data_IF_982655259009
#
_entry.id   IF_982655259009
#
_cell.length_a   1.000
_cell.length_b   1.000
_cell.length_c   1.000
_cell.angle_alpha   90.00
_cell.angle_beta   90.00
_cell.angle_gamma   90.00
#
_symmetry.space_group_name_H-M   'P 1'
#
loop_
_entity.id
_entity.type
_entity.pdbx_description
1 polymer ?
#
# COMPACT_ATOMS: atom_id res chain seq x y z
N UNK A 1 -37.45 -52.75 -42.22
CA UNK A 1 -36.48 -52.39 -43.22
C UNK A 1 -36.97 -51.19 -44.02
N UNK A 2 -35.63 -50.39 -44.25
CA UNK A 2 -35.73 -49.26 -45.22
C UNK A 2 -36.48 -48.53 -45.18
N UNK A 3 -36.01 -47.40 -44.53
CA UNK A 3 -36.12 -45.55 -44.50
C UNK A 3 -36.10 -44.57 -45.67
N UNK A 4 -37.16 -45.14 -46.34
CA UNK A 4 -37.20 -43.78 -47.42
C UNK A 4 -36.30 -42.98 -47.58
N UNK A 5 -35.48 -42.39 -48.64
CA UNK A 5 -34.77 -41.41 -49.73
C UNK A 5 -35.47 -40.97 -50.64
N UNK A 6 -35.53 -39.19 -50.78
CA UNK A 6 -35.70 -38.36 -51.77
C UNK A 6 -36.18 -37.51 -51.56
N UNK A 7 -35.70 -35.89 -50.91
CA UNK A 7 -34.64 -34.88 -51.86
C UNK A 7 -35.23 -34.22 -52.21
N UNK A 8 -34.91 -32.56 -51.69
CA UNK A 8 -34.73 -31.35 -52.06
C UNK A 8 -36.06 -30.23 -52.32
N UNK A 9 -35.53 -29.52 -51.06
CA UNK A 9 -36.59 -28.28 -51.20
C UNK A 9 -36.13 -27.13 -50.76
N UNK A 10 -35.96 -26.02 -51.20
CA UNK A 10 -35.20 -24.76 -51.08
C UNK A 10 -35.91 -23.79 -50.04
N UNK A 11 -34.46 -23.54 -49.44
CA UNK A 11 -34.63 -21.78 -48.54
C UNK A 11 -35.53 -21.63 -47.32
N UNK A 12 -34.56 -21.50 -46.88
CA UNK A 12 -34.52 -20.15 -45.75
C UNK A 12 -33.72 -19.47 -45.62
N UNK A 13 -33.14 -17.72 -45.74
CA UNK A 13 -32.74 -16.61 -45.34
C UNK A 13 -31.94 -17.02 -44.25
N UNK A 14 -30.37 -16.17 -44.37
CA UNK A 14 -29.87 -15.76 -43.25
C UNK A 14 -28.99 -14.67 -44.46
N UNK A 15 -29.89 -13.26 -44.18
CA UNK A 15 -29.19 -12.44 -44.57
C UNK A 15 -28.09 -12.01 -44.09
N UNK A 16 -26.88 -12.24 -44.48
CA UNK A 16 -25.69 -11.69 -43.60
C UNK A 16 -25.65 -9.98 -44.92
N UNK A 17 -25.80 -9.40 -43.58
CA UNK A 17 -26.07 -7.94 -44.27
C UNK A 17 -24.25 -7.67 -43.80
N UNK A 18 -23.68 -7.58 -45.21
CA UNK A 18 -22.27 -7.04 -45.76
C UNK A 18 -22.87 -5.37 -45.16
N UNK A 19 -22.18 -4.56 -44.82
CA UNK A 19 -22.31 -3.18 -44.79
C UNK A 19 -21.75 -2.63 -45.78
N UNK A 20 -22.96 -2.50 -46.91
CA UNK A 20 -22.72 -1.18 -47.69
C UNK A 20 -21.84 -0.21 -47.58
N UNK A 21 -20.80 -0.24 -48.75
CA UNK A 21 -19.51 0.78 -48.22
C UNK A 21 -19.50 0.83 -49.84
N UNK A 22 -20.15 1.74 -50.09
CA UNK A 22 -20.35 1.88 -51.54
C UNK A 22 -20.88 3.16 -51.27
N UNK A 23 -20.69 4.41 -52.15
CA UNK A 23 -21.00 6.07 -51.98
C UNK A 23 -19.88 6.58 -50.74
N UNK A 24 -19.04 7.04 -51.36
CA UNK A 24 -17.87 8.01 -51.45
C UNK A 24 -16.88 8.17 -51.91
N UNK A 25 -16.45 8.07 -52.93
CA UNK A 25 -14.98 7.88 -53.17
C UNK A 25 -14.61 8.96 -54.45
N UNK A 26 -15.82 9.61 -55.28
CA UNK A 26 -15.49 10.40 -56.34
C UNK A 26 -15.50 11.89 -56.24
N UNK A 27 -14.89 12.12 -55.24
CA UNK A 27 -14.32 13.58 -55.07
C UNK A 27 -13.23 14.03 -54.01
N UNK A 28 -12.16 12.78 -53.82
CA UNK A 28 -11.06 12.94 -52.80
C UNK A 28 -9.86 13.60 -53.46
N UNK A 29 -9.33 14.58 -53.21
CA UNK A 29 -7.68 14.54 -53.28
C UNK A 29 -6.63 12.96 -53.57
N UNK A 30 -5.59 13.05 -54.27
CA UNK A 30 -4.97 12.11 -53.85
C UNK A 30 -4.29 11.82 -53.04
N UNK A 31 -4.13 12.71 -52.17
CA UNK A 31 -3.50 12.97 -50.61
C UNK A 31 -4.37 12.29 -49.37
N UNK A 32 -5.68 12.74 -49.68
CA UNK A 32 -6.53 12.64 -48.91
C UNK A 32 -7.04 10.65 -49.12
N UNK A 33 -7.11 10.24 -50.39
CA UNK A 33 -6.85 8.64 -50.93
C UNK A 33 -5.99 8.02 -50.19
N UNK A 34 -4.99 8.50 -50.33
CA UNK A 34 -3.81 7.87 -49.24
C UNK A 34 -3.59 7.41 -48.28
N UNK A 35 -4.11 8.97 -47.72
CA UNK A 35 -4.16 8.44 -45.92
C UNK A 35 -5.59 7.57 -45.59
N UNK A 36 -6.57 7.65 -46.31
CA UNK A 36 -7.82 6.92 -46.17
C UNK A 36 -7.52 5.39 -46.37
N UNK A 37 -6.79 5.11 -47.18
CA UNK A 37 -5.95 3.89 -48.05
C UNK A 37 -5.28 3.39 -46.74
N UNK A 38 -4.02 4.09 -46.41
CA UNK A 38 -3.34 3.46 -45.36
C UNK A 38 -3.92 3.33 -43.68
N UNK A 39 -5.02 4.32 -43.57
CA UNK A 39 -5.75 4.10 -42.52
C UNK A 39 -6.80 2.76 -42.58
N UNK A 40 -7.02 2.18 -43.76
CA UNK A 40 -7.71 1.31 -43.74
C UNK A 40 -6.82 0.14 -43.19
N UNK A 41 -5.62 0.14 -43.72
CA UNK A 41 -4.74 -0.96 -43.50
C UNK A 41 -3.94 -1.24 -42.29
N UNK A 42 -4.25 -0.18 -41.69
CA UNK A 42 -3.45 -0.19 -39.89
C UNK A 42 -4.91 -0.53 -39.55
N UNK A 43 -5.81 -0.10 -39.82
CA UNK A 43 -7.10 -0.83 -38.55
C UNK A 43 -7.15 -2.15 -38.69
N UNK A 44 -7.22 -2.53 -40.18
CA UNK A 44 -7.18 -4.20 -40.28
C UNK A 44 -6.07 -4.76 -39.32
N UNK A 45 -4.75 -4.39 -39.69
CA UNK A 45 -3.94 -5.04 -38.76
C UNK A 45 -3.85 -5.32 -37.71
N UNK A 46 -4.73 -3.68 -36.82
CA UNK A 46 -4.66 -3.79 -35.58
C UNK A 46 -6.30 -4.58 -34.84
N UNK A 47 -7.44 -4.98 -36.26
CA UNK A 47 -8.59 -5.96 -35.65
C UNK A 47 -7.78 -7.50 -35.68
N UNK A 48 -6.46 -7.82 -36.39
CA UNK A 48 -6.33 -9.05 -36.63
C UNK A 48 -4.77 -9.31 -35.31
N UNK A 49 -4.39 -8.23 -34.69
CA UNK A 49 -3.48 -8.47 -33.80
C UNK A 49 -4.22 -8.56 -31.99
N UNK A 50 -5.23 -7.43 -32.45
CA UNK A 50 -5.77 -7.15 -30.85
C UNK A 50 -6.96 -8.90 -30.22
N UNK A 51 -6.94 -8.83 -29.56
CA UNK A 51 -7.73 -10.38 -28.75
C UNK A 51 -9.00 -9.30 -28.73
N UNK A 52 -10.56 -10.22 -29.05
CA UNK A 52 -11.75 -10.03 -29.52
C UNK A 52 -12.36 -9.08 -28.03
N UNK A 53 -12.29 -9.28 -26.95
CA UNK A 53 -12.31 -8.70 -25.59
C UNK A 53 -11.91 -7.39 -25.16
N UNK A 54 -10.85 -6.87 -25.93
CA UNK A 54 -9.97 -6.06 -25.83
C UNK A 54 -10.85 -4.76 -26.86
N UNK A 55 -11.39 -5.72 -27.97
CA UNK A 55 -11.41 -5.06 -29.24
C UNK A 55 -13.42 -4.96 -28.86
N UNK A 56 -13.97 -5.67 -28.07
CA UNK A 56 -14.82 -5.46 -28.30
C UNK A 56 -15.70 -3.94 -27.16
N UNK A 57 -14.33 -3.72 -26.23
CA UNK A 57 -14.40 -2.35 -25.43
C UNK A 57 -14.26 -1.46 -26.15
N UNK A 58 -13.52 -1.12 -27.52
CA UNK A 58 -13.41 0.29 -28.42
C UNK A 58 -14.29 -0.37 -29.39
N UNK A 59 -14.88 1.37 -29.34
CA UNK A 59 -16.44 1.08 -30.49
C UNK A 59 -15.66 1.81 -32.06
N UNK A 60 -16.87 0.73 -32.64
CA UNK A 60 -16.75 0.39 -33.80
C UNK A 60 -16.52 1.10 -35.00
N UNK A 61 -16.11 2.59 -35.04
CA UNK A 61 -16.03 3.60 -35.87
C UNK A 61 -15.17 4.69 -35.61
N UNK A 62 -13.65 4.01 -35.06
CA UNK A 62 -12.52 4.61 -34.88
C UNK A 62 -11.64 4.72 -36.11
N UNK A 63 -10.73 5.51 -36.44
CA UNK A 63 -9.65 5.15 -37.26
C UNK A 63 -8.48 4.82 -36.57
N UNK A 64 -7.38 4.13 -37.70
CA UNK A 64 -5.91 3.12 -36.89
C UNK A 64 -5.51 4.14 -35.47
N UNK A 65 -5.39 5.09 -35.75
CA UNK A 65 -4.60 6.11 -34.38
C UNK A 65 -5.60 5.89 -33.30
N UNK A 66 -7.18 6.39 -33.36
CA UNK A 66 -7.90 6.29 -32.15
C UNK A 66 -8.20 4.79 -31.64
N UNK A 67 -8.02 3.45 -32.31
CA UNK A 67 -7.84 2.44 -31.72
C UNK A 67 -6.42 2.27 -31.33
N UNK A 68 -5.45 2.82 -31.64
CA UNK A 68 -4.07 2.54 -31.13
C UNK A 68 -3.99 3.50 -29.65
N UNK A 69 -4.43 4.80 -29.78
CA UNK A 69 -4.55 5.57 -28.57
C UNK A 69 -5.40 4.86 -27.49
N UNK A 70 -6.78 4.29 -27.76
CA UNK A 70 -7.26 3.59 -26.85
C UNK A 70 -6.76 2.10 -26.16
N UNK A 71 -6.08 1.80 -27.11
CA UNK A 71 -5.10 0.16 -26.63
C UNK A 71 -4.02 0.27 -25.84
N UNK A 72 -3.47 1.48 -25.97
CA UNK A 72 -2.53 2.67 -25.05
C UNK A 72 -3.44 2.58 -23.64
N UNK A 73 -4.23 3.61 -23.79
CA UNK A 73 -4.85 4.02 -22.76
C UNK A 73 -5.24 3.08 -22.11
N UNK A 74 -6.24 1.50 -21.91
CA UNK A 74 -6.49 0.46 -21.59
C UNK A 74 -5.07 -0.45 -21.17
N UNK A 75 -4.49 -0.57 -21.94
CA UNK A 75 -2.77 -1.23 -21.19
C UNK A 75 -1.63 -0.54 -20.30
N UNK A 76 -1.74 0.91 -20.97
CA UNK A 76 -0.59 1.68 -19.77
C UNK A 76 -1.40 2.76 -18.82
N UNK A 77 -2.53 2.74 -19.30
CA UNK A 77 -3.70 3.79 -18.76
C UNK A 77 -3.65 4.91 -19.22
N UNK A 78 -4.00 6.26 -18.53
CA UNK A 78 -3.41 7.52 -19.48
C UNK A 78 -2.04 8.15 -18.82
N UNK A 79 -1.38 9.17 -19.57
CA UNK A 79 -0.08 9.25 -19.01
C UNK A 79 -0.50 10.35 -17.95
N UNK A 80 -0.41 10.21 -16.12
CA UNK A 80 -0.82 11.07 -15.02
C UNK A 80 -0.46 12.37 -15.36
N UNK A 81 -1.27 13.24 -15.43
CA UNK A 81 -0.51 14.45 -15.28
C UNK A 81 0.09 14.69 -14.51
N UNK A 82 0.43 15.89 -14.19
CA UNK A 82 1.42 16.77 -13.49
C UNK A 82 1.19 16.54 -11.95
N UNK A 83 0.03 17.15 -12.02
CA UNK A 83 -1.05 16.94 -10.72
C UNK A 83 -1.49 15.99 -10.37
N UNK A 84 -1.72 15.09 -10.78
CA UNK A 84 -2.37 13.58 -10.57
C UNK A 84 -0.97 12.87 -9.81
N UNK A 85 0.25 13.47 -10.52
CA UNK A 85 1.08 12.76 -9.94
C UNK A 85 1.65 13.26 -8.51
N UNK A 86 1.49 14.56 -8.59
CA UNK A 86 1.28 15.11 -7.18
C UNK A 86 0.76 14.85 -6.26
N UNK A 87 -0.70 14.52 -6.28
CA UNK A 87 -1.73 14.04 -5.97
C UNK A 87 -1.71 12.74 -5.10
N UNK A 88 -0.83 11.79 -6.15
CA UNK A 88 -0.41 10.28 -5.67
C UNK A 88 0.71 10.26 -4.54
N UNK A 89 1.71 11.07 -4.91
CA UNK A 89 2.78 11.37 -3.71
C UNK A 89 2.50 11.58 -2.89
N UNK A 90 1.24 12.82 -3.15
CA UNK A 90 0.85 13.31 -1.18
C UNK A 90 0.21 12.22 -0.62
N UNK A 91 -1.03 11.29 -1.02
CA UNK A 91 -1.23 10.01 -0.46
C UNK A 91 -0.36 8.90 -0.07
N UNK A 92 0.83 8.69 -1.12
CA UNK A 92 1.79 8.24 -0.70
C UNK A 92 2.22 8.26 0.50
N UNK A 93 2.96 9.87 0.66
CA UNK A 93 3.25 10.61 2.03
C UNK A 93 2.60 10.04 2.99
N UNK A 94 0.97 10.88 2.74
CA UNK A 94 0.21 10.78 4.08
C UNK A 94 0.11 9.58 4.53
N UNK A 95 -0.13 8.24 3.97
CA UNK A 95 -0.29 6.71 4.35
C UNK A 95 0.94 6.41 4.95
N UNK A 96 2.78 6.82 4.87
CA UNK A 96 3.72 6.27 5.20
C UNK A 96 3.67 5.88 6.55
N UNK A 97 3.66 4.27 6.49
CA UNK A 97 3.97 4.06 7.97
C UNK A 97 4.89 2.71 7.77
N UNK A 98 5.69 2.53 8.88
CA UNK A 98 6.48 0.92 8.90
C UNK A 98 5.29 -0.19 9.12
N UNK A 99 5.61 -0.66 8.09
CA UNK A 99 4.59 -2.32 8.42
C UNK A 99 4.92 -3.18 9.37
N UNK A 100 3.92 -3.81 9.79
CA UNK A 100 4.52 -5.18 10.79
C UNK A 100 5.29 -6.10 9.99
N UNK A 101 6.59 -6.20 10.35
CA UNK A 101 7.38 -7.93 10.32
C UNK A 101 8.26 -6.97 9.31
N UNK A 102 8.49 -5.43 8.68
CA UNK A 102 9.25 -4.73 8.10
C UNK A 102 10.47 -4.34 8.86
N UNK A 103 11.93 -4.26 8.59
CA UNK A 103 13.01 -4.60 9.10
C UNK A 103 13.26 -2.89 9.09
N UNK A 104 14.01 -2.07 9.79
CA UNK A 104 14.48 -0.87 9.75
C UNK A 104 14.72 -0.23 8.39
N UNK A 105 15.62 -1.26 7.89
CA UNK A 105 16.25 -0.79 6.16
C UNK A 105 15.46 -0.79 5.08
N UNK A 106 14.57 -2.13 4.54
CA UNK A 106 13.33 -2.12 4.16
C UNK A 106 12.36 -0.97 3.98
N UNK A 107 12.25 0.03 5.30
CA UNK A 107 11.60 1.09 5.44
C UNK A 107 12.27 2.40 5.33
N UNK A 108 13.37 2.29 5.38
CA UNK A 108 14.35 3.42 4.74
C UNK A 108 14.46 3.51 3.43
N UNK A 109 14.76 2.16 2.63
CA UNK A 109 14.36 1.90 1.68
C UNK A 109 13.09 2.69 0.62
N UNK A 110 11.92 2.37 1.59
CA UNK A 110 10.98 3.02 0.84
C UNK A 110 10.83 3.85 1.17
N UNK A 111 11.14 4.91 2.32
CA UNK A 111 11.03 6.54 2.33
C UNK A 111 12.18 7.12 1.64
N UNK A 112 13.27 6.40 1.04
CA UNK A 112 14.05 7.59 0.33
C UNK A 112 13.61 7.26 -1.13
N UNK A 113 12.60 6.27 -1.52
CA UNK A 113 11.96 6.10 -2.70
C UNK A 113 11.36 7.22 -3.22
N UNK A 114 10.52 6.73 -2.15
CA UNK A 114 9.68 8.62 -2.22
C UNK A 114 10.11 9.55 -2.14
N UNK A 115 11.03 9.89 -1.74
CA UNK A 115 11.36 11.05 -1.51
C UNK A 115 11.65 11.67 -2.88
N UNK A 116 13.08 10.36 -3.29
CA UNK A 116 12.91 10.48 -4.63
C UNK A 116 12.43 11.11 -5.99
N UNK A 117 11.21 9.92 -5.44
CA UNK A 117 9.87 10.39 -7.20
C UNK A 117 9.06 11.83 -6.42
N UNK A 118 9.14 12.46 -4.98
CA UNK A 118 8.93 14.01 -5.21
C UNK A 118 9.86 14.41 -5.83
N UNK A 119 10.86 13.95 -5.70
CA UNK A 119 12.00 15.25 -6.18
C UNK A 119 11.91 15.55 -7.87
N UNK A 120 11.94 14.33 -8.26
CA UNK A 120 12.08 14.17 -9.82
C UNK A 120 10.64 14.56 -10.12
N UNK A 121 9.41 15.11 -9.44
CA UNK A 121 8.26 16.31 -10.00
C UNK A 121 8.62 17.17 -9.41
N UNK A 122 9.57 17.78 -8.74
CA UNK A 122 10.13 19.50 -8.38
C UNK A 122 9.28 19.19 -6.75
N UNK A 123 8.57 18.71 -6.28
CA UNK A 123 7.65 18.75 -5.09
C UNK A 123 8.77 18.57 -3.90
N UNK A 124 8.51 20.29 -3.27
CA UNK A 124 9.73 20.17 -2.25
C UNK A 124 8.74 20.24 -1.16
N UNK A 125 9.69 19.56 -0.21
CA UNK A 125 9.28 19.31 1.63
C UNK A 125 10.34 19.61 2.21
N UNK A 126 9.43 20.72 3.64
CA UNK A 126 10.72 21.16 4.64
C UNK A 126 11.16 19.74 5.04
N UNK A 127 12.50 19.97 5.26
CA UNK A 127 13.21 18.48 5.72
C UNK A 127 13.22 18.33 7.27
N UNK A 128 12.17 18.77 8.02
CA UNK A 128 11.75 19.03 9.43
C UNK A 128 10.46 17.97 9.11
N UNK A 129 9.38 18.55 8.00
CA UNK A 129 8.56 18.04 8.08
C UNK A 129 8.58 16.02 7.23
N UNK A 130 10.04 15.69 6.35
CA UNK A 130 10.51 14.41 6.04
C UNK A 130 10.60 14.11 7.33
N UNK A 131 11.78 14.63 8.49
CA UNK A 131 12.15 13.84 9.63
C UNK A 131 11.07 13.54 10.78
N UNK A 132 10.28 14.21 10.62
CA UNK A 132 9.04 14.10 11.49
C UNK A 132 8.48 12.82 10.76
N UNK A 133 7.82 12.77 9.20
CA UNK A 133 7.47 11.50 8.95
C UNK A 133 8.20 10.54 9.27
N UNK A 134 9.14 10.33 8.67
CA UNK A 134 9.89 9.43 8.71
C UNK A 134 10.23 8.70 10.50
N UNK A 135 10.07 9.32 11.89
CA UNK A 135 10.63 8.79 12.63
C UNK A 135 9.42 8.55 13.15
N UNK A 136 7.80 9.04 12.94
CA UNK A 136 6.62 9.37 13.71
C UNK A 136 5.53 8.04 13.40
N UNK A 137 6.14 7.41 11.87
CA UNK A 137 5.20 6.55 11.49
C UNK A 137 6.14 5.14 11.77
N UNK A 138 6.78 4.79 12.72
CA UNK A 138 7.57 3.61 13.10
C UNK A 138 6.57 2.93 14.02
N UNK A 139 6.94 1.76 13.93
CA UNK A 139 6.45 0.74 15.09
C UNK A 139 6.74 1.12 16.49
N UNK A 140 6.07 0.92 17.34
CA UNK A 140 5.66 1.06 18.78
C UNK A 140 7.20 0.74 19.36
N UNK A 141 7.97 -0.26 19.06
CA UNK A 141 9.34 -0.73 19.52
C UNK A 141 10.67 0.05 18.91
N UNK A 142 10.14 0.94 18.47
CA UNK A 142 11.48 2.22 18.33
C UNK A 142 11.27 3.29 18.97
N UNK A 143 10.17 3.22 19.38
CA UNK A 143 9.43 4.97 20.57
C UNK A 143 10.42 5.26 21.27
N UNK A 144 11.42 4.26 22.26
CA UNK A 144 12.50 5.42 22.91
C UNK A 144 13.51 5.83 22.00
N UNK A 145 13.52 5.17 21.29
CA UNK A 145 14.74 6.23 20.06
C UNK A 145 14.25 7.19 18.92
N UNK A 146 13.00 7.14 18.59
CA UNK A 146 12.07 7.93 18.47
C UNK A 146 12.22 9.51 19.39
N UNK A 147 11.81 8.63 20.48
CA UNK A 147 11.84 10.21 21.70
C UNK A 147 13.20 11.10 21.94
N UNK A 148 14.44 10.33 21.93
CA UNK A 148 15.77 10.88 22.22
C UNK A 148 15.66 11.39 20.40
N UNK A 149 15.56 11.09 19.67
CA UNK A 149 15.61 11.94 18.17
C UNK A 149 14.78 12.97 18.42
N UNK A 150 13.76 13.47 19.01
CA UNK A 150 12.58 14.60 19.05
C UNK A 150 13.60 15.30 20.07
N UNK A 151 13.98 15.07 21.43
CA UNK A 151 14.54 15.38 22.28
C UNK A 151 15.88 16.78 22.12
N UNK A 152 16.22 15.33 21.25
CA UNK A 152 17.75 16.35 20.49
C UNK A 152 18.26 17.10 19.72
N UNK A 153 16.80 17.50 19.11
CA UNK A 153 16.76 18.36 17.60
C UNK A 153 16.92 18.05 16.52
N UNK A 154 16.89 16.40 16.12
CA UNK A 154 17.43 15.37 15.79
C UNK A 154 16.39 16.00 14.34
N UNK A 155 15.37 16.09 14.64
CA UNK A 155 14.44 16.63 13.36
C UNK A 155 14.75 17.96 12.86
N UNK A 156 15.65 19.19 13.82
CA UNK A 156 15.66 19.97 12.31
C UNK A 156 17.38 20.04 12.34
N UNK A 157 18.04 19.17 13.06
CA UNK A 157 19.79 19.33 12.97
C UNK A 157 20.02 18.34 12.16
N UNK A 158 19.28 17.11 11.94
CA UNK A 158 19.65 15.77 11.20
C UNK A 158 18.83 16.01 9.84
N UNK A 159 19.49 15.01 8.80
CA UNK A 159 18.64 14.81 8.01
C UNK A 159 18.18 13.00 7.90
N UNK A 160 17.38 12.42 7.10
CA UNK A 160 16.96 11.45 7.44
C UNK A 160 17.90 10.33 7.24
N UNK A 161 18.99 10.34 6.58
CA UNK A 161 20.08 9.36 6.04
C UNK A 161 20.79 8.95 7.65
N UNK A 162 21.09 10.77 8.74
CA UNK A 162 21.78 10.33 9.92
C UNK A 162 20.56 9.84 10.75
N UNK A 163 19.18 9.95 10.94
CA UNK A 163 18.42 9.68 11.49
C UNK A 163 18.20 7.80 11.45
N UNK A 164 18.64 7.39 9.90
CA UNK A 164 18.64 6.21 9.56
C UNK A 164 20.10 5.43 10.44
N UNK A 165 20.60 6.08 10.31
CA UNK A 165 22.50 5.61 10.94
C UNK A 165 21.98 5.14 12.25
N UNK A 166 21.50 5.96 12.98
CA UNK A 166 21.17 6.31 14.15
C UNK A 166 20.33 4.72 14.51
N UNK A 167 19.13 4.80 13.70
CA UNK A 167 18.16 3.54 14.39
C UNK A 167 19.23 2.40 13.72
N UNK A 168 19.35 2.35 12.69
CA UNK A 168 20.20 0.77 12.66
C UNK A 168 21.21 0.50 13.34
N UNK A 169 22.13 1.62 13.75
CA UNK A 169 22.87 1.09 15.11
C UNK A 169 22.18 0.76 16.57
N UNK A 170 21.14 0.22 16.60
CA UNK A 170 20.08 0.07 17.57
C UNK A 170 19.03 -0.53 17.63
N UNK A 171 18.62 -1.20 16.13
CA UNK A 171 18.41 -2.33 15.51
C UNK A 171 17.89 -3.52 16.85
N UNK A 172 19.17 -4.47 16.97
CA UNK A 172 18.91 -5.21 18.80
C UNK A 172 18.35 -4.90 19.65
N UNK A 173 18.53 -4.09 19.99
CA UNK A 173 17.51 -3.53 21.51
C UNK A 173 16.44 -3.08 20.71
N UNK A 174 15.84 -2.57 19.15
CA UNK A 174 14.77 -2.52 18.84
C UNK A 174 13.53 -3.63 19.04
N UNK A 175 14.65 -4.78 18.45
CA UNK A 175 13.86 -6.06 18.68
C UNK A 175 13.27 -6.49 19.62
N UNK A 176 14.64 -6.57 20.58
CA UNK A 176 13.96 -6.61 22.11
C UNK A 176 13.13 -5.99 22.76
N UNK A 177 12.90 -4.42 22.60
CA UNK A 177 11.76 -4.36 23.22
C UNK A 177 10.10 -4.84 22.26
N UNK A 178 10.33 -5.25 21.05
CA UNK A 178 9.41 -5.93 19.99
C UNK A 178 9.11 -7.42 21.03
N UNK A 179 10.06 -8.19 21.19
CA UNK A 179 9.99 -9.67 21.86
C UNK A 179 9.20 -9.05 23.50
N UNK A 180 9.43 -7.93 23.91
CA UNK A 180 9.25 -8.00 25.39
C UNK A 180 7.74 -7.56 25.02
N UNK A 181 7.15 -6.88 24.40
CA UNK A 181 5.93 -6.22 23.93
C UNK A 181 4.90 -7.47 23.73
N UNK A 182 5.12 -8.29 22.51
CA UNK A 182 4.99 -9.96 22.11
C UNK A 182 4.44 -10.72 23.51
N UNK A 183 5.66 -10.65 24.29
CA UNK A 183 5.42 -11.26 25.61
C UNK A 183 4.19 -10.69 26.93
N UNK A 184 4.57 -9.67 26.98
CA UNK A 184 3.33 -9.21 27.82
C UNK A 184 2.05 -8.75 27.09
N UNK A 185 1.72 -8.90 25.55
CA UNK A 185 0.63 -8.75 24.74
C UNK A 185 -0.02 -10.33 24.49
N UNK A 186 0.87 -11.35 25.47
CA UNK A 186 0.75 -12.79 25.65
C UNK A 186 -0.26 -12.52 26.45
N UNK A 187 0.82 -12.56 27.87
CA UNK A 187 0.45 -12.75 29.42
C UNK A 187 -0.97 -11.75 29.06
N UNK A 188 -1.81 -10.92 29.24
CA UNK A 188 -2.66 -10.01 29.07
C UNK A 188 -4.22 -10.85 28.02
N UNK A 189 -4.18 -12.22 28.32
CA UNK A 189 -4.77 -13.12 28.04
C UNK A 189 -4.94 -14.02 29.04
N UNK A 190 -3.90 -13.84 30.16
CA UNK A 190 -3.97 -14.46 31.56
C UNK A 190 -3.30 -14.08 32.30
N UNK A 191 -3.86 -13.38 33.26
CA UNK A 191 -3.50 -12.56 34.65
C UNK A 191 -2.64 -13.30 35.53
N UNK A 192 -2.68 -14.76 35.99
CA UNK A 192 -1.86 -15.81 36.76
C UNK A 192 -0.58 -16.12 35.97
N UNK A 193 0.15 -15.78 35.01
CA UNK A 193 1.03 -16.35 34.27
C UNK A 193 2.27 -15.73 34.41
N UNK A 194 1.81 -13.84 34.84
CA UNK A 194 2.97 -12.92 35.36
C UNK A 194 3.70 -13.11 36.49
N UNK A 195 2.81 -14.11 38.09
CA UNK A 195 3.14 -14.11 38.98
C UNK A 195 3.43 -15.18 39.08
N UNK A 196 3.65 -16.36 38.50
CA UNK A 196 4.49 -17.22 38.19
C UNK A 196 6.08 -18.12 38.06
N UNK A 197 6.34 -16.53 37.08
CA UNK A 197 7.95 -16.81 36.47
C UNK A 197 8.27 -15.42 37.59
N UNK A 198 8.08 -14.92 38.66
CA UNK A 198 8.44 -13.68 39.27
C UNK A 198 8.93 -14.17 41.00
N UNK A 199 9.47 -15.24 41.25
CA UNK A 199 9.36 -16.17 42.73
C UNK A 199 10.60 -17.35 42.62
N UNK A 200 11.63 -16.89 43.39
CA UNK A 200 12.56 -17.87 44.04
C UNK A 200 12.83 -17.30 45.40
N UNK A 201 11.57 -16.83 45.75
CA UNK A 201 11.55 -16.53 47.44
C UNK A 201 10.17 -17.55 47.92
N UNK A 202 11.19 -18.73 48.28
CA UNK A 202 9.85 -19.48 50.04
C UNK A 202 9.65 -18.95 51.28
N UNK A 203 8.26 -18.22 51.17
CA UNK A 203 8.14 -17.46 52.32
C UNK A 203 8.06 -18.64 53.43
N UNK A 204 8.63 -18.56 54.34
CA UNK A 204 8.38 -19.85 55.81
C UNK A 204 6.86 -19.63 56.25
N UNK A 205 6.36 -20.27 56.46
CA UNK A 205 5.01 -20.33 56.96
C UNK A 205 4.92 -19.49 58.65
N UNK A 206 4.09 -18.19 58.55
CA UNK A 206 4.35 -17.88 60.25
C UNK A 206 3.23 -18.61 61.05
N UNK A 207 4.09 -19.24 61.96
CA UNK A 207 3.56 -19.84 63.57
C UNK A 207 3.17 -18.33 63.78
N UNK A 208 1.82 -18.26 64.24
CA UNK A 208 1.14 -16.96 64.81
C UNK A 208 1.68 -16.86 66.46
N UNK A 209 2.57 -15.51 66.51
CA UNK A 209 3.06 -14.76 67.66
C UNK A 209 2.10 -13.96 68.63
N UNK A 210 1.15 -15.01 70.01
CA UNK A 210 0.32 -13.70 70.32
C UNK A 210 1.36 -12.43 71.26
N UNK A 211 1.08 -11.41 70.45
CA UNK A 211 1.79 -10.20 71.04
C UNK A 211 0.50 -9.53 72.68
N UNK A 212 1.25 -10.19 74.00
CA UNK A 212 0.21 -9.64 75.03
C UNK A 212 0.95 -7.96 75.21
N UNK A 213 -0.52 -7.31 75.08
CA UNK A 213 -0.05 -5.76 75.91
C UNK A 213 -0.29 -6.03 77.39
N UNK A 214 0.37 -4.77 78.33
CA UNK A 214 0.68 -4.94 79.59
C UNK A 214 -0.66 -3.90 79.79
N UNK A 215 -1.34 -4.43 81.02
CA UNK A 215 -2.49 -3.33 81.65
C UNK A 215 -1.84 -2.41 82.65
N UNK A 216 -2.35 -1.32 81.77
CA UNK A 216 -2.65 0.03 82.90
C UNK A 216 -3.55 0.39 84.22
N UNK A 217 -3.27 -0.16 85.55
CA UNK A 217 -4.32 0.31 86.10
C UNK A 217 -5.05 1.64 86.14
N UNK A 218 -5.95 2.53 86.82
CA UNK A 218 -6.63 3.87 86.53
C UNK A 218 -6.00 4.33 88.35
N UNK A 219 -5.46 5.42 88.52
CA UNK A 219 -5.34 6.57 89.46
C UNK A 219 -6.32 6.40 89.78
N UNK A 220 -6.46 6.30 91.39
CA UNK A 220 -7.95 6.64 92.16
C UNK A 220 -7.35 8.45 92.86
N UNK A 221 -8.43 8.72 92.33
CA UNK A 221 -8.69 10.06 92.91
C UNK A 221 -9.32 10.23 94.38
N UNK A 222 -8.34 10.73 95.64
CA UNK A 222 -9.23 10.64 96.60
C UNK A 222 -9.63 12.50 97.13
N UNK A 223 -10.65 12.98 97.59
CA UNK A 223 -11.14 14.45 97.79
C UNK A 223 -10.20 15.15 98.72
#
# INVERSE_FOLDING_TARGET
MGWCRDEIASGTNASYLVPERDRVVADLSQPENDRLRANIRATNILHQGLPKDIYKLINHNMNAKDIWDNVKMLLEGSELTKDDRESQLYDNFEHFKQHKGENIHDYYVKFTKLINDMRHIKMTMPKIQLNSKFVNNMLPEWGRFVTVVKLNRGLKESNHDQLYAYLKKHESHANENKMLMERLNQHSHDPLALVSNALPYQYPSSSSIHLQYPYIPPATYQP
#
